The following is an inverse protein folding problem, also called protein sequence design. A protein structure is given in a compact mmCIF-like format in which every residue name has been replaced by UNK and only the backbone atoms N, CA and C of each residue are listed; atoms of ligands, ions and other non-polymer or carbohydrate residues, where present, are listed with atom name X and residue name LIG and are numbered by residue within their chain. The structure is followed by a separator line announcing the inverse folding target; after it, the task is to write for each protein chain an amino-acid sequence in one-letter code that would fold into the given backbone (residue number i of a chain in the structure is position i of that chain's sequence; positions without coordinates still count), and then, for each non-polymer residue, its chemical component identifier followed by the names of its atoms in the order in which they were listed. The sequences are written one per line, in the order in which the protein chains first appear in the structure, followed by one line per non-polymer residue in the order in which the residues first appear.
data_IF_048159939025
#
_entry.id   IF_048159939025
#
_cell.length_a   1.000
_cell.length_b   1.000
_cell.length_c   1.000
_cell.angle_alpha   90.00
_cell.angle_beta   90.00
_cell.angle_gamma   90.00
#
_symmetry.space_group_name_H-M   'P 1'
#
loop_
_entity.id
_entity.type
_entity.pdbx_description
1 polymer ?
#
# COMPACT_ATOMS: atom_id res chain seq x y z
N UNK A 1 -3.05 23.34 77.10
CA UNK A 1 -3.11 24.31 76.35
C UNK A 1 -2.44 24.08 74.75
N UNK A 2 -2.80 23.70 73.82
CA UNK A 2 -2.35 23.54 72.47
C UNK A 2 -2.30 22.47 71.71
N UNK A 3 -3.45 22.02 71.23
CA UNK A 3 -4.01 21.57 69.85
C UNK A 3 -2.71 21.71 68.59
N UNK A 4 -2.61 20.23 68.14
CA UNK A 4 -2.27 20.45 66.78
C UNK A 4 -2.75 19.14 65.70
N UNK A 5 -3.80 18.50 65.29
CA UNK A 5 -3.79 18.41 64.08
C UNK A 5 -3.18 17.03 63.53
N UNK A 6 -4.00 15.68 63.87
CA UNK A 6 -3.72 14.90 62.70
C UNK A 6 -4.07 15.05 61.25
N UNK A 7 -2.82 14.83 60.93
CA UNK A 7 -2.25 14.27 59.16
C UNK A 7 -1.35 13.77 59.02
N UNK A 8 -1.44 12.11 59.16
CA UNK A 8 -0.92 10.82 58.21
C UNK A 8 -1.69 10.23 57.35
N UNK A 9 -2.29 11.07 56.32
CA UNK A 9 -2.64 9.74 55.12
C UNK A 9 -2.24 10.61 54.15
N UNK A 10 -1.83 9.85 52.92
CA UNK A 10 -1.68 10.06 51.39
C UNK A 10 -0.37 10.30 51.35
N UNK A 11 0.86 9.28 51.39
CA UNK A 11 2.31 9.19 50.48
C UNK A 11 2.19 8.15 49.85
N UNK A 12 1.04 7.72 49.33
CA UNK A 12 0.93 6.57 48.31
C UNK A 12 0.04 7.54 46.93
N UNK A 13 0.65 7.35 45.89
CA UNK A 13 0.11 7.36 44.65
C UNK A 13 0.33 9.15 44.17
N UNK A 14 1.53 9.24 44.15
CA UNK A 14 1.46 10.14 43.18
C UNK A 14 3.03 10.26 41.91
N UNK A 15 3.22 8.81 41.34
CA UNK A 15 4.18 8.92 40.74
C UNK A 15 4.17 7.96 39.48
N UNK A 16 2.64 7.37 39.06
CA UNK A 16 2.63 6.64 38.22
C UNK A 16 1.72 7.34 37.36
N UNK A 17 1.16 8.72 36.95
CA UNK A 17 0.35 9.26 35.92
C UNK A 17 0.87 9.94 34.95
N UNK A 18 2.38 9.30 34.45
CA UNK A 18 3.28 10.38 33.53
C UNK A 18 3.57 8.93 32.78
N UNK A 19 2.60 8.08 32.24
CA UNK A 19 3.11 7.63 30.95
C UNK A 19 2.20 8.07 30.25
N UNK A 20 2.67 9.51 29.02
CA UNK A 20 2.25 9.31 28.23
C UNK A 20 1.74 8.17 26.89
N UNK A 21 0.18 7.85 27.10
CA UNK A 21 -0.07 6.76 26.32
C UNK A 21 0.34 7.32 24.73
N UNK A 22 1.57 6.48 24.31
CA UNK A 22 2.22 6.32 23.09
C UNK A 22 0.73 6.25 22.08
N UNK A 23 -0.48 6.78 22.21
CA UNK A 23 -1.38 6.48 21.03
C UNK A 23 -0.92 6.16 19.87
N UNK A 24 -0.75 4.59 18.97
CA UNK A 24 -0.56 5.22 17.65
C UNK A 24 -0.92 5.46 16.52
N UNK A 25 -2.22 6.47 16.88
CA UNK A 25 -2.78 7.47 15.89
C UNK A 25 -1.82 9.00 15.84
N UNK A 26 -0.76 9.07 16.71
CA UNK A 26 -0.36 10.58 16.25
C UNK A 26 0.89 10.11 15.93
N UNK A 27 1.60 9.13 15.30
CA UNK A 27 2.95 8.17 15.19
C UNK A 27 2.19 7.94 13.08
N UNK A 28 1.37 7.71 13.29
CA UNK A 28 0.43 7.51 12.03
C UNK A 28 -0.15 9.35 10.85
N UNK A 29 -0.38 10.39 12.06
CA UNK A 29 -0.89 11.05 11.85
C UNK A 29 -0.02 12.68 11.17
N UNK A 30 1.50 12.10 11.47
CA UNK A 30 2.52 13.45 10.49
C UNK A 30 2.18 13.04 9.04
N UNK A 31 1.26 12.77 8.31
CA UNK A 31 1.21 13.48 7.03
C UNK A 31 2.52 14.44 6.78
N UNK A 32 3.71 14.19 6.36
CA UNK A 32 4.70 15.10 6.18
C UNK A 32 4.39 16.29 5.36
N UNK A 33 4.42 17.14 5.74
CA UNK A 33 4.33 18.33 4.88
C UNK A 33 5.36 18.94 3.38
N UNK A 34 6.41 17.95 3.77
CA UNK A 34 7.13 17.81 2.32
C UNK A 34 6.62 17.38 1.34
N UNK A 35 7.16 18.07 0.33
CA UNK A 35 6.72 17.65 -1.43
C UNK A 35 7.03 16.66 -1.16
N UNK A 36 5.91 15.57 -2.15
CA UNK A 36 6.29 14.28 -2.30
C UNK A 36 7.01 13.94 -3.51
N UNK A 37 8.37 13.42 -3.43
CA UNK A 37 9.13 12.72 -4.17
C UNK A 37 8.35 11.81 -4.89
N UNK A 38 9.46 11.86 -6.21
CA UNK A 38 9.43 10.52 -7.27
C UNK A 38 9.84 9.45 -6.58
N UNK A 39 8.52 8.20 -6.71
CA UNK A 39 9.03 7.21 -6.22
C UNK A 39 10.39 6.44 -7.07
N UNK A 40 11.41 5.72 -6.17
CA UNK A 40 12.65 5.09 -6.86
C UNK A 40 12.03 3.99 -7.75
N UNK A 41 13.11 3.71 -8.81
CA UNK A 41 12.47 2.22 -9.40
C UNK A 41 12.30 0.91 -8.15
N UNK A 42 13.10 1.48 -7.28
CA UNK A 42 13.27 -0.04 -6.57
C UNK A 42 11.97 0.22 -5.68
N UNK A 43 11.25 1.11 -5.19
CA UNK A 43 9.97 1.32 -4.47
C UNK A 43 8.99 1.17 -5.48
N UNK A 44 8.89 1.18 -6.98
CA UNK A 44 8.05 1.10 -7.79
C UNK A 44 7.98 -1.03 -8.23
N UNK A 45 9.23 -1.64 -7.75
CA UNK A 45 9.37 -3.10 -8.28
C UNK A 45 8.53 -3.63 -6.91
N UNK A 46 8.82 -2.97 -6.07
CA UNK A 46 8.59 -3.40 -4.13
C UNK A 46 7.37 -3.53 -3.97
N UNK A 47 6.54 -2.19 -4.94
CA UNK A 47 4.99 -2.24 -4.55
C UNK A 47 4.50 -3.35 -5.52
N UNK A 48 5.09 -3.18 -6.84
CA UNK A 48 4.92 -3.93 -7.69
C UNK A 48 4.21 -5.74 -7.67
N UNK A 49 5.71 -5.93 -6.74
CA UNK A 49 5.09 -7.60 -6.15
C UNK A 49 4.52 -7.86 -5.59
N UNK A 50 4.62 -6.75 -4.29
CA UNK A 50 4.12 -6.73 -2.78
C UNK A 50 2.16 -7.26 -3.84
N UNK A 51 1.77 -5.99 -4.67
CA UNK A 51 0.73 -6.08 -5.43
C UNK A 51 0.41 -7.72 -5.65
N UNK A 52 1.06 -7.95 -6.42
CA UNK A 52 1.24 -9.55 -7.22
C UNK A 52 1.08 -10.16 -6.06
N UNK A 53 1.73 -10.73 -5.17
CA UNK A 53 1.71 -11.30 -3.79
C UNK A 53 0.28 -11.11 -3.46
N UNK A 54 0.05 -10.20 -3.01
CA UNK A 54 -1.41 -9.88 -2.39
C UNK A 54 -2.03 -10.43 -3.87
N UNK A 55 -2.66 -9.73 -4.72
CA UNK A 55 -3.46 -10.46 -5.34
C UNK A 55 -3.74 -12.26 -5.78
N UNK A 56 -2.49 -13.33 -5.79
CA UNK A 56 -2.17 -14.40 -5.46
C UNK A 56 -2.80 -14.91 -4.23
N UNK A 57 -2.60 -14.45 -2.93
CA UNK A 57 -3.28 -14.84 -2.13
C UNK A 57 -4.73 -14.85 -1.53
N UNK A 58 -5.10 -13.51 -2.07
CA UNK A 58 -6.92 -13.10 -2.48
C UNK A 58 -7.38 -14.73 -3.21
N UNK A 59 -6.57 -14.81 -4.53
CA UNK A 59 -7.14 -15.65 -5.23
C UNK A 59 -6.95 -17.17 -4.91
N UNK A 60 -5.74 -17.30 -3.64
CA UNK A 60 -6.16 -18.46 -3.14
C UNK A 60 -6.87 -18.77 -2.29
N UNK A 61 -7.50 -17.69 -1.13
CA UNK A 61 -8.74 -17.75 -1.02
C UNK A 61 -10.09 -17.79 -1.32
N UNK A 62 -9.89 -17.74 -2.91
CA UNK A 62 -11.56 -17.86 -3.60
C UNK A 62 -11.83 -16.45 -3.42
N UNK A 63 -10.99 -15.38 -3.61
CA UNK A 63 -12.04 -14.20 -4.23
C UNK A 63 -12.00 -13.98 -5.28
N UNK A 64 -13.20 -13.63 -5.81
CA UNK A 64 -13.32 -13.56 -7.47
C UNK A 64 -11.96 -12.05 -7.96
N UNK A 65 -11.61 -12.80 -9.48
CA UNK A 65 -10.66 -12.19 -9.92
C UNK A 65 -10.27 -10.34 -9.95
N UNK A 66 -11.84 -10.18 -10.35
CA UNK A 66 -11.87 -8.50 -10.45
C UNK A 66 -11.85 -7.89 -9.31
N UNK A 67 -12.13 -8.59 -8.02
CA UNK A 67 -12.22 -7.78 -6.57
C UNK A 67 -10.35 -7.98 -6.21
N UNK A 68 -10.10 -9.29 -6.61
CA UNK A 68 -8.51 -9.34 -6.11
C UNK A 68 -7.54 -8.51 -6.79
N UNK A 69 -7.78 -8.44 -8.15
CA UNK A 69 -7.13 -7.00 -8.85
C UNK A 69 -6.93 -5.93 -8.51
N UNK A 70 -8.68 -5.78 -7.66
CA UNK A 70 -8.91 -4.32 -7.02
C UNK A 70 -8.11 -3.97 -6.00
N UNK A 71 -7.99 -5.06 -5.05
CA UNK A 71 -7.67 -4.95 -3.80
C UNK A 71 -6.06 -4.34 -4.12
N UNK A 72 -5.66 -5.29 -5.16
CA UNK A 72 -3.84 -5.48 -5.24
C UNK A 72 -3.84 -4.35 -5.31
N UNK A 73 -4.48 -3.71 -6.49
CA UNK A 73 -4.38 -1.83 -7.25
C UNK A 73 -4.25 -0.80 -6.22
N UNK A 74 -5.27 -1.06 -5.05
CA UNK A 74 -5.82 -0.06 -4.14
C UNK A 74 -4.18 -0.11 -3.18
N UNK A 75 -3.90 -1.13 -2.79
CA UNK A 75 -2.56 -1.13 -1.88
C UNK A 75 -1.20 -0.26 -2.65
N UNK A 76 -1.24 -0.58 -4.03
CA UNK A 76 -0.20 -0.16 -4.60
C UNK A 76 -0.46 1.51 -5.02
N UNK A 77 -1.99 2.05 -5.63
CA UNK A 77 -2.20 3.21 -5.75
C UNK A 77 -1.86 4.13 -4.74
N UNK A 78 -2.69 3.57 -3.19
CA UNK A 78 -2.40 4.41 -1.80
C UNK A 78 -1.21 4.70 -1.77
N UNK A 79 -0.23 4.16 -1.50
CA UNK A 79 1.28 3.94 -1.22
C UNK A 79 1.84 4.99 -2.74
N UNK A 80 1.94 4.91 -4.03
CA UNK A 80 2.28 5.44 -4.82
C UNK A 80 1.83 7.31 -5.20
N UNK A 81 0.33 7.29 -4.84
CA UNK A 81 -0.78 9.03 -4.67
C UNK A 81 -0.31 9.32 -3.43
N UNK A 82 -0.34 8.36 -2.28
CA UNK A 82 -0.21 9.28 -0.98
C UNK A 82 1.02 9.53 -0.39
N UNK A 83 2.33 8.75 -1.11
CA UNK A 83 3.48 8.69 -0.81
C UNK A 83 4.37 9.75 -1.62
N UNK A 84 3.98 9.65 -3.06
CA UNK A 84 4.61 9.90 -4.26
C UNK A 84 3.85 11.18 -4.55
N UNK A 85 2.59 11.32 -4.49
CA UNK A 85 2.00 12.44 -5.24
C UNK A 85 1.69 12.31 -6.62
N UNK A 86 1.94 10.60 -7.28
CA UNK A 86 1.59 10.11 -8.39
C UNK A 86 2.81 10.31 -9.29
N UNK A 87 3.92 10.76 -8.88
CA UNK A 87 5.68 10.84 -9.41
C UNK A 87 6.08 9.52 -9.36
N UNK A 88 6.34 8.91 -10.76
CA UNK A 88 7.01 7.68 -10.91
C UNK A 88 8.61 8.25 -11.47
N UNK A 89 9.70 7.06 -11.20
CA UNK A 89 11.23 7.18 -12.10
C UNK A 89 11.01 7.88 -12.93
N UNK A 90 11.84 9.03 -13.08
CA UNK A 90 12.34 10.22 -13.87
C UNK A 90 11.04 10.58 -14.56
N UNK A 91 9.73 10.77 -13.92
CA UNK A 91 8.71 11.80 -14.33
C UNK A 91 8.53 13.39 -13.31
N UNK A 92 8.59 14.61 -13.58
CA UNK A 92 8.19 15.78 -13.01
C UNK A 92 6.60 16.05 -13.06
N UNK A 93 5.96 15.39 -13.32
CA UNK A 93 4.57 14.99 -13.22
C UNK A 93 3.65 13.47 -13.05
N UNK A 94 2.71 14.17 -12.09
CA UNK A 94 2.02 12.63 -12.08
C UNK A 94 1.50 12.08 -13.17
N UNK A 95 1.42 10.72 -12.73
CA UNK A 95 0.47 9.68 -13.90
C UNK A 95 -0.75 10.00 -13.75
N UNK A 96 -1.64 10.16 -14.45
CA UNK A 96 -3.46 10.18 -14.43
C UNK A 96 -3.70 8.72 -13.89
N UNK A 97 -4.67 8.54 -12.86
CA UNK A 97 -4.61 7.72 -11.91
C UNK A 97 -5.48 6.18 -12.58
N UNK A 98 -6.26 6.65 -13.86
CA UNK A 98 -6.59 5.73 -14.76
C UNK A 98 -5.57 4.93 -15.37
N UNK A 99 -4.42 5.75 -15.69
CA UNK A 99 -3.71 4.62 -16.74
C UNK A 99 -2.42 4.16 -15.68
N UNK A 100 -2.19 4.80 -14.63
CA UNK A 100 -2.14 4.06 -13.84
C UNK A 100 -2.37 2.61 -13.20
N UNK A 101 -3.42 2.59 -12.96
CA UNK A 101 -4.19 1.00 -12.95
C UNK A 101 -4.01 0.70 -14.05
N UNK A 102 -4.59 0.67 -14.85
CA UNK A 102 -4.09 0.29 -16.31
C UNK A 102 -3.15 -0.34 -16.46
N UNK A 103 -1.87 0.31 -16.25
CA UNK A 103 -0.54 -0.24 -16.46
C UNK A 103 -0.17 -0.83 -14.97
N UNK A 104 -0.44 -0.66 -14.09
CA UNK A 104 -0.37 -1.66 -12.97
C UNK A 104 -0.91 -2.93 -12.94
N UNK A 105 -2.20 -2.65 -13.60
CA UNK A 105 -3.06 -4.35 -13.28
C UNK A 105 -2.71 -4.83 -14.13
N UNK A 106 -2.22 -4.61 -15.87
CA UNK A 106 -1.49 -5.31 -16.84
C UNK A 106 0.06 -6.17 -16.20
N UNK A 107 0.64 -5.48 -15.19
CA UNK A 107 2.15 -5.80 -14.73
C UNK A 107 1.68 -6.94 -13.39
N UNK A 108 0.23 -7.03 -12.60
CA UNK A 108 -0.11 -7.57 -11.81
C UNK A 108 -0.62 -9.17 -12.09
N UNK A 109 -1.09 -8.72 -13.60
CA UNK A 109 -1.53 -10.24 -13.94
C UNK A 109 -0.49 -11.04 -14.74
N UNK A 110 -0.21 -10.09 -15.41
CA UNK A 110 1.62 -10.58 -16.26
C UNK A 110 2.41 -11.22 -14.92
N UNK A 111 2.54 -10.39 -13.70
CA UNK A 111 3.28 -11.39 -13.04
C UNK A 111 2.84 -12.42 -12.01
N UNK A 112 1.30 -12.75 -12.12
CA UNK A 112 0.60 -13.67 -11.47
C UNK A 112 0.38 -14.68 -12.11
N UNK A 113 0.91 -14.35 -13.51
CA UNK A 113 1.04 -15.87 -14.74
C UNK A 113 2.28 -16.19 -14.33
N UNK A 114 3.26 -15.45 -14.14
CA UNK A 114 4.99 -16.12 -13.55
C UNK A 114 4.90 -16.98 -12.02
N UNK A 115 4.25 -16.01 -11.06
CA UNK A 115 4.26 -16.58 -9.88
C UNK A 115 3.06 -17.73 -8.93
N UNK A 116 2.05 -17.11 -9.90
CA UNK A 116 0.73 -17.77 -9.45
C UNK A 116 -0.10 -18.27 -10.40
N UNK A 117 0.47 -19.08 -11.58
CA UNK A 117 -0.70 -19.51 -12.80
C UNK A 117 -2.12 -19.87 -12.46
N UNK A 118 -2.25 -20.99 -11.65
CA UNK A 118 -3.23 -21.65 -11.55
C UNK A 118 -4.20 -20.64 -10.46
N UNK A 119 -3.99 -19.46 -9.91
CA UNK A 119 -4.49 -18.27 -9.74
C UNK A 119 -5.47 -17.29 -10.35
N UNK A 120 -4.93 -17.50 -12.09
CA UNK A 120 -5.41 -16.35 -13.31
C UNK A 120 -6.12 -17.42 -14.04
N UNK A 121 -7.66 -16.95 -14.05
CA UNK A 121 -8.81 -17.74 -15.06
C UNK A 121 -7.97 -18.07 -16.56
N UNK A 122 -8.43 -18.81 -17.18
CA UNK A 122 -7.72 -18.93 -18.65
C UNK A 122 -8.31 -17.86 -20.02
N UNK A 123 -9.31 -17.36 -19.55
CA UNK A 123 -9.88 -15.88 -19.94
C UNK A 123 -9.02 -14.98 -20.23
N UNK A 124 -8.73 -15.03 -18.65
CA UNK A 124 -7.79 -13.52 -18.34
C UNK A 124 -6.35 -13.88 -18.88
N UNK A 125 -5.68 -15.35 -19.07
CA UNK A 125 -4.25 -15.33 -19.40
C UNK A 125 -4.43 -15.07 -20.71
N UNK A 126 -5.30 -15.82 -21.67
CA UNK A 126 -6.09 -15.59 -23.24
C UNK A 126 -5.56 -14.08 -23.68
N UNK A 127 -7.03 -13.10 -22.57
CA UNK A 127 -6.94 -11.53 -22.81
C UNK A 127 -5.93 -10.84 -22.68
N UNK A 128 -4.57 -11.35 -21.77
CA UNK A 128 -3.41 -10.72 -21.25
C UNK A 128 -2.59 -11.11 -22.24
N UNK A 129 -2.59 -12.39 -22.80
CA UNK A 129 -1.52 -12.57 -24.15
C UNK A 129 -1.76 -11.91 -25.38
N UNK A 130 -2.80 -11.89 -25.79
CA UNK A 130 -3.59 -11.17 -26.59
C UNK A 130 -3.33 -9.60 -26.96
N UNK A 131 -3.19 -8.92 -25.29
CA UNK A 131 -2.63 -7.59 -25.22
C UNK A 131 -1.43 -7.33 -25.32
N UNK A 132 -0.49 -8.38 -24.70
CA UNK A 132 0.88 -8.64 -24.59
C UNK A 132 1.39 -8.79 -26.22
N UNK A 133 0.54 -8.99 -26.97
CA UNK A 133 1.17 -9.28 -28.13
C UNK A 133 0.81 -8.48 -29.06
N UNK A 134 -0.14 -7.34 -28.94
CA UNK A 134 -0.36 -6.28 -29.67
C UNK A 134 0.56 -5.22 -29.54
N UNK A 135 1.02 -5.07 -28.29
CA UNK A 135 2.46 -4.55 -27.79
C UNK A 135 3.57 -4.40 -28.40
N UNK A 136 3.67 -5.82 -28.78
CA UNK A 136 5.08 -6.18 -29.39
C UNK A 136 4.99 -6.03 -30.85
N UNK A 137 3.88 -5.68 -31.76
CA UNK A 137 3.59 -5.56 -33.27
C UNK A 137 3.56 -3.91 -33.31
N UNK A 138 3.26 -3.00 -32.47
CA UNK A 138 3.24 -1.77 -32.71
C UNK A 138 5.20 -1.28 -32.46
N UNK A 139 6.29 -2.24 -31.87
CA UNK A 139 7.54 -1.40 -31.81
C UNK A 139 8.14 -2.19 -33.01
N UNK A 140 7.42 -2.59 -34.27
CA UNK A 140 8.19 -2.82 -35.57
C UNK A 140 7.78 -1.81 -36.29
#
# INVERSE_FOLDING_TARGET
MNTSVIRRSLAAVALLMASPLLSPTTALAQASTDKPTPATPMEVNTYGVMSIATFCEARAQSIDFSKSLAVALAGQLHVIYGKHGGLLPGSSTPLPEKQFLNNAGFMIVGGALKFCPKSVPAAEKERFEKAAASLKSTKK
#
